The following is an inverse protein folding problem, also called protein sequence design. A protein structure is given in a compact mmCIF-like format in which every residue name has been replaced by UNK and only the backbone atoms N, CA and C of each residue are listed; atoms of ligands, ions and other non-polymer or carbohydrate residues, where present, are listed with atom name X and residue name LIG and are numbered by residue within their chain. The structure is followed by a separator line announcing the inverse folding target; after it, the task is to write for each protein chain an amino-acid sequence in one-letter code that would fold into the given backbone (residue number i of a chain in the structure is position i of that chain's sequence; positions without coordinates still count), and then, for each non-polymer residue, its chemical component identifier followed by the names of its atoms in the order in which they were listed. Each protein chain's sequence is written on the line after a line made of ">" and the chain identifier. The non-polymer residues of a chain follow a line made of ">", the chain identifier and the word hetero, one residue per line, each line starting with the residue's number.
data_IF_159736259477
#
_entry.id   IF_159736259477
#
_cell.length_a   1.000
_cell.length_b   1.000
_cell.length_c   1.000
_cell.angle_alpha   90.00
_cell.angle_beta   90.00
_cell.angle_gamma   90.00
#
_symmetry.space_group_name_H-M   'P 1'
#
loop_
_entity.id
_entity.type
_entity.pdbx_description
1 polymer ?
#
# COMPACT_ATOMS: atom_id res chain seq x y z
N UNK A 1 -8.82 36.93 -10.00
CA UNK A 1 -10.35 35.26 -9.57
C UNK A 1 -9.14 33.87 -9.66
N UNK A 2 -8.82 33.27 -9.04
CA UNK A 2 -8.27 32.02 -8.94
C UNK A 2 -9.35 30.71 -9.15
N UNK A 3 -9.45 29.91 -9.81
CA UNK A 3 -10.24 28.84 -10.73
C UNK A 3 -9.94 27.61 -10.21
N UNK A 4 -10.25 26.97 -9.72
CA UNK A 4 -10.14 25.28 -8.93
C UNK A 4 -11.33 24.60 -9.30
N UNK A 5 -10.76 23.60 -9.94
CA UNK A 5 -11.56 22.25 -10.14
C UNK A 5 -12.54 21.74 -8.71
N UNK A 6 -11.48 21.78 -8.24
CA UNK A 6 -12.34 21.16 -6.32
C UNK A 6 -11.90 22.44 -5.11
N UNK A 7 -12.53 23.18 -4.98
CA UNK A 7 -11.88 23.74 -3.76
C UNK A 7 -13.07 23.39 -2.22
N UNK A 8 -11.93 22.98 -1.49
CA UNK A 8 -12.71 22.51 -0.02
C UNK A 8 -12.69 23.85 1.23
N UNK A 9 -13.40 23.42 1.54
CA UNK A 9 -13.80 25.13 2.45
C UNK A 9 -14.08 24.66 3.88
N UNK A 10 -13.27 25.38 4.97
CA UNK A 10 -13.51 25.06 6.14
C UNK A 10 -12.99 23.78 6.82
N UNK A 11 -12.20 23.32 6.24
CA UNK A 11 -11.55 21.86 6.98
C UNK A 11 -10.02 22.21 7.91
N UNK A 12 -9.89 21.21 8.55
CA UNK A 12 -8.60 21.16 9.08
C UNK A 12 -7.55 20.25 8.24
N UNK A 13 -6.15 20.43 8.31
CA UNK A 13 -5.26 19.72 7.27
C UNK A 13 -3.87 18.59 8.49
N UNK A 14 -4.36 17.89 8.03
CA UNK A 14 -2.95 16.90 8.49
C UNK A 14 -1.84 17.78 7.53
N UNK A 15 -0.67 18.49 8.51
CA UNK A 15 0.47 18.45 7.94
C UNK A 15 1.45 18.08 7.55
N UNK A 16 2.45 18.18 6.61
CA UNK A 16 3.65 16.56 6.65
C UNK A 16 4.23 16.48 7.72
N UNK A 17 4.25 17.28 8.53
CA UNK A 17 5.13 17.19 10.10
C UNK A 17 4.24 16.55 11.07
N UNK A 18 2.99 16.06 10.41
CA UNK A 18 1.73 15.47 11.64
C UNK A 18 1.04 16.42 12.65
N UNK A 19 1.55 17.95 12.57
CA UNK A 19 0.43 18.66 13.19
C UNK A 19 -0.57 18.75 12.28
N UNK A 20 -1.82 18.92 13.05
CA UNK A 20 -3.13 19.56 12.61
C UNK A 20 -2.89 20.90 12.16
N UNK A 21 -3.51 21.65 11.10
CA UNK A 21 -3.88 23.20 10.94
C UNK A 21 -4.95 23.49 11.89
N UNK A 22 -5.03 25.20 11.89
CA UNK A 22 -6.31 25.64 12.13
C UNK A 22 -7.32 25.30 10.87
N UNK A 23 -8.29 26.00 10.95
CA UNK A 23 -9.11 26.32 10.05
C UNK A 23 -8.89 26.52 8.57
N UNK A 24 -8.63 25.99 7.92
CA UNK A 24 -8.63 26.41 6.26
C UNK A 24 -9.15 25.97 5.02
N UNK A 25 -8.74 25.90 3.84
CA UNK A 25 -8.81 25.87 2.78
C UNK A 25 -7.84 25.13 1.94
N UNK A 26 -8.58 24.40 1.29
CA UNK A 26 -7.57 23.41 0.06
C UNK A 26 -8.01 23.68 -1.48
N UNK A 27 -7.33 24.31 -2.38
CA UNK A 27 -7.88 24.29 -3.30
C UNK A 27 -7.04 23.39 -4.38
N UNK A 28 -7.26 22.81 -5.27
CA UNK A 28 -7.44 21.86 -6.28
C UNK A 28 -7.62 22.26 -7.83
N UNK A 29 -5.98 22.46 -9.00
CA UNK A 29 -6.09 22.28 -9.97
C UNK A 29 -5.93 21.49 -10.66
N UNK A 30 -6.49 20.90 -11.94
CA UNK A 30 -6.07 19.55 -12.71
C UNK A 30 -5.61 18.66 -11.84
N UNK A 31 -4.86 17.94 -11.34
CA UNK A 31 -4.31 16.86 -10.62
C UNK A 31 -3.25 17.12 -9.35
N UNK A 32 -3.23 18.74 -8.94
CA UNK A 32 -2.19 18.95 -7.95
C UNK A 32 -3.65 20.13 -7.13
N UNK A 33 -2.54 19.89 -5.69
CA UNK A 33 -2.74 20.84 -4.44
C UNK A 33 -2.50 21.73 -5.09
N UNK A 34 -2.91 23.41 -5.20
CA UNK A 34 -2.62 24.77 -5.75
C UNK A 34 -2.42 25.92 -4.63
N UNK A 35 -3.48 25.41 -3.75
CA UNK A 35 -2.98 26.25 -2.45
C UNK A 35 -3.84 26.16 -1.72
N UNK A 36 -3.30 25.94 -0.22
CA UNK A 36 -3.90 25.97 1.38
C UNK A 36 -3.71 26.92 1.90
N UNK A 37 -4.71 27.80 2.19
CA UNK A 37 -4.62 28.80 3.27
C UNK A 37 -5.71 29.05 4.07
N UNK A 38 -5.85 30.62 5.00
CA UNK A 38 -6.93 30.90 5.50
C UNK A 38 -8.23 30.72 4.68
N UNK A 39 -9.35 31.49 5.31
CA UNK A 39 -10.67 31.58 3.96
C UNK A 39 -11.01 32.54 3.10
N UNK A 40 -10.00 33.82 4.25
CA UNK A 40 -10.10 35.22 3.43
C UNK A 40 -8.66 35.55 1.85
N UNK A 41 -8.34 33.98 1.71
CA UNK A 41 -7.36 34.20 0.58
C UNK A 41 -8.66 32.97 -0.05
N UNK A 42 -9.44 33.02 -0.43
CA UNK A 42 -10.16 31.89 -1.46
C UNK A 42 -11.35 33.06 -1.76
N UNK A 43 -11.11 34.24 -0.61
CA UNK A 43 -12.82 35.02 -1.55
C UNK A 43 -13.23 35.35 -2.97
N UNK A 44 -12.21 35.81 -3.60
CA UNK A 44 -12.47 35.51 -4.98
C UNK A 44 -12.34 34.63 -6.01
N UNK A 45 -12.06 33.59 -5.06
CA UNK A 45 -11.78 32.32 -5.70
C UNK A 45 -13.25 31.52 -6.50
N UNK A 46 -13.45 30.88 -7.49
CA UNK A 46 -14.24 30.32 -8.22
C UNK A 46 -13.89 28.67 -7.75
N UNK A 47 -14.61 27.77 -8.13
CA UNK A 47 -14.42 26.36 -8.26
C UNK A 47 -15.68 25.63 -9.16
N UNK A 48 -15.12 24.75 -9.71
CA UNK A 48 -16.15 23.91 -10.37
C UNK A 48 -17.40 23.07 -9.51
N UNK A 49 -16.41 22.31 -8.28
CA UNK A 49 -16.87 21.88 -7.12
C UNK A 49 -16.42 22.74 -6.15
N UNK A 50 -17.39 22.32 -4.94
CA UNK A 50 -16.81 23.21 -3.45
C UNK A 50 -17.51 21.74 -2.62
N UNK A 51 -16.58 21.12 -1.58
CA UNK A 51 -16.92 20.70 -0.43
C UNK A 51 -16.81 21.58 0.79
N UNK A 52 -17.71 21.23 1.40
CA UNK A 52 -17.73 21.94 2.99
C UNK A 52 -16.98 20.85 3.86
N UNK A 53 -16.18 21.70 4.11
CA UNK A 53 -15.05 20.91 4.93
C UNK A 53 -15.06 20.59 7.06
N UNK A 54 -16.18 21.58 7.00
CA UNK A 54 -16.66 21.54 8.65
C UNK A 54 -16.74 20.15 9.46
N UNK A 55 -15.89 20.31 10.21
CA UNK A 55 -15.93 18.98 11.19
C UNK A 55 -15.09 17.74 10.26
N UNK A 56 -14.60 17.96 9.55
CA UNK A 56 -13.65 17.19 8.64
C UNK A 56 -12.56 17.65 8.71
N UNK A 57 -11.23 16.36 8.91
CA UNK A 57 -9.57 16.80 8.30
C UNK A 57 -9.47 15.88 7.30
N UNK A 58 -8.88 16.92 6.28
CA UNK A 58 -7.89 16.48 4.34
C UNK A 58 -6.91 16.24 5.15
N UNK A 59 -6.45 14.89 4.91
CA UNK A 59 -5.49 14.23 5.47
C UNK A 59 -4.43 13.47 3.75
N UNK A 60 -3.92 13.38 3.58
CA UNK A 60 -3.12 12.07 2.13
C UNK A 60 -3.95 11.35 2.11
N UNK A 61 -4.54 10.61 1.04
CA UNK A 61 -5.05 9.53 0.88
C UNK A 61 -3.93 8.15 1.35
N UNK A 62 -4.17 7.34 2.22
CA UNK A 62 -3.43 6.24 2.81
C UNK A 62 -2.90 5.48 1.20
N UNK A 63 -1.78 4.65 1.56
CA UNK A 63 -1.09 4.25 0.17
C UNK A 63 -0.96 2.61 0.81
N UNK A 64 -1.93 1.60 0.27
CA UNK A 64 -1.24 0.33 1.08
C UNK A 64 -0.34 -0.11 -0.59
N UNK A 65 1.23 -0.44 0.20
CA UNK A 65 2.08 -0.50 -0.04
C UNK A 65 2.24 -2.29 -0.60
N UNK A 66 1.25 -3.14 -0.12
CA UNK A 66 1.26 -4.33 -0.68
C UNK A 66 -0.49 -5.24 -0.43
N UNK A 67 -0.57 -5.81 -1.51
CA UNK A 67 -1.73 -6.42 -1.75
C UNK A 67 -1.81 -7.67 -3.05
N UNK A 68 -3.08 -8.38 -2.71
CA UNK A 68 -3.04 -9.36 -3.80
C UNK A 68 -4.70 -8.93 -4.08
N UNK A 69 -4.96 -8.17 -5.08
CA UNK A 69 -6.00 -8.09 -5.52
C UNK A 69 -7.19 -8.83 -5.89
N UNK A 70 -6.54 -10.14 -6.03
CA UNK A 70 -7.05 -11.58 -7.12
C UNK A 70 -7.56 -12.42 -5.97
N UNK A 71 -7.22 -11.89 -4.75
CA UNK A 71 -7.72 -12.45 -3.43
C UNK A 71 -9.39 -12.19 -2.91
N UNK A 72 -10.27 -11.42 -3.67
CA UNK A 72 -10.72 -10.94 -3.07
C UNK A 72 -12.40 -11.97 -2.71
N UNK A 73 -12.21 -12.88 -3.88
CA UNK A 73 -13.26 -13.63 -3.82
C UNK A 73 -12.82 -14.72 -3.00
N UNK A 74 -12.03 -14.63 -2.39
CA UNK A 74 -11.70 -15.83 -1.05
C UNK A 74 -11.46 -15.51 0.08
N UNK A 75 -12.32 -13.90 0.59
CA UNK A 75 -12.52 -13.92 1.70
C UNK A 75 -13.13 -14.57 2.71
N UNK A 76 -12.25 -15.07 4.32
CA UNK A 76 -13.36 -15.74 5.10
C UNK A 76 -13.01 -17.13 4.75
N UNK A 77 -12.37 -17.47 3.94
CA UNK A 77 -12.04 -19.34 3.76
C UNK A 77 -10.85 -19.84 4.02
N UNK A 78 -9.86 -18.67 4.20
CA UNK A 78 -8.70 -19.41 4.69
C UNK A 78 -8.10 -19.02 6.22
N UNK A 79 -9.09 -18.26 7.02
CA UNK A 79 -8.99 -17.38 8.35
C UNK A 79 -8.17 -18.66 9.25
N UNK A 80 -8.09 -19.87 9.53
CA UNK A 80 -8.36 -21.14 10.75
C UNK A 80 -8.00 -22.39 9.93
N UNK A 81 -7.37 -22.21 7.91
CA UNK A 81 -6.89 -23.18 7.87
C UNK A 81 -5.54 -23.33 7.73
N UNK A 82 -4.38 -23.43 8.80
CA UNK A 82 -3.22 -23.84 9.14
C UNK A 82 -2.90 -25.25 9.09
N UNK A 83 -1.47 -25.63 8.75
CA UNK A 83 -0.97 -24.76 8.08
C UNK A 83 -0.40 -24.92 6.25
N UNK A 84 0.48 -23.87 6.05
CA UNK A 84 0.32 -23.75 4.65
C UNK A 84 -0.66 -23.39 4.03
N UNK A 85 -1.60 -22.20 4.65
CA UNK A 85 -2.47 -21.75 3.49
C UNK A 85 -1.87 -21.54 2.03
N UNK A 86 -0.76 -20.97 1.92
CA UNK A 86 -0.17 -20.52 0.66
C UNK A 86 -0.55 -21.36 -0.37
N UNK A 87 0.50 -22.70 -0.20
CA UNK A 87 0.37 -23.54 -0.87
C UNK A 87 -0.84 -24.58 -1.43
N UNK A 88 -1.88 -24.74 -0.10
CA UNK A 88 -2.83 -25.42 -0.13
C UNK A 88 -4.01 -25.19 -0.56
N UNK A 89 -4.16 -23.50 -0.29
CA UNK A 89 -5.38 -22.52 -0.57
C UNK A 89 -4.97 -21.45 -1.82
N UNK A 90 -4.20 -20.50 -1.78
CA UNK A 90 -3.82 -19.53 -2.17
C UNK A 90 -3.23 -19.63 -3.51
N UNK A 91 -2.25 -20.62 -3.86
CA UNK A 91 -1.77 -20.76 -5.04
C UNK A 91 -2.71 -21.82 -5.94
N UNK A 92 -3.30 -22.99 -5.50
CA UNK A 92 -4.11 -23.53 -6.30
C UNK A 92 -5.36 -22.45 -6.43
N UNK A 93 -5.96 -21.46 -6.22
CA UNK A 93 -7.23 -20.48 -6.43
C UNK A 93 -6.35 -19.78 -7.35
N UNK A 94 -5.39 -18.81 -7.04
CA UNK A 94 -4.82 -18.06 -7.80
C UNK A 94 -5.17 -18.50 -9.36
N UNK A 95 -4.35 -19.89 -9.31
CA UNK A 95 -3.72 -20.32 -10.53
C UNK A 95 -5.14 -21.32 -11.37
N UNK A 96 -6.61 -21.07 -10.97
CA UNK A 96 -7.27 -21.48 -11.88
C UNK A 96 -8.70 -20.19 -11.64
N UNK A 97 -7.96 -18.88 -11.63
CA UNK A 97 -8.85 -17.68 -11.88
C UNK A 97 -9.34 -17.60 -13.50
N UNK A 98 -10.01 -17.54 -14.00
CA UNK A 98 -10.79 -16.75 -15.16
C UNK A 98 -9.96 -15.12 -15.41
N UNK A 99 -10.00 -14.38 -16.57
CA UNK A 99 -10.18 -13.01 -16.76
C UNK A 99 -10.96 -12.31 -16.19
N UNK A 100 -12.02 -12.74 -15.96
CA UNK A 100 -13.30 -12.33 -15.26
C UNK A 100 -13.18 -12.29 -13.54
N UNK A 101 -12.35 -13.34 -13.48
CA UNK A 101 -12.87 -13.27 -12.28
C UNK A 101 -12.01 -12.56 -11.42
N UNK A 102 -10.08 -12.39 -12.16
CA UNK A 102 -9.61 -10.96 -11.82
C UNK A 102 -9.84 -9.87 -11.55
N UNK A 103 -10.62 -9.07 -12.94
CA UNK A 103 -11.04 -8.38 -13.05
C UNK A 103 -12.40 -8.16 -12.02
N UNK A 104 -13.01 -8.80 -11.75
CA UNK A 104 -14.04 -8.66 -10.96
C UNK A 104 -13.65 -8.36 -9.30
N UNK A 105 -12.47 -9.11 -9.01
CA UNK A 105 -12.03 -9.69 -7.41
C UNK A 105 -10.82 -7.66 -7.42
N UNK A 106 -10.69 -7.32 -9.17
CA UNK A 106 -9.85 -6.06 -8.73
C UNK A 106 -10.79 -5.08 -8.45
N UNK A 107 -11.85 -5.08 -9.16
CA UNK A 107 -12.74 -4.06 -8.71
C UNK A 107 -13.29 -4.11 -7.50
N UNK A 108 -13.54 -5.19 -7.20
CA UNK A 108 -13.97 -5.01 -5.23
C UNK A 108 -12.73 -4.52 -4.54
N UNK A 109 -11.53 -4.81 -4.50
CA UNK A 109 -10.27 -4.09 -4.20
C UNK A 109 -10.54 -2.67 -4.02
N UNK A 110 -10.56 -2.56 -5.41
CA UNK A 110 -10.57 -1.21 -5.68
C UNK A 110 -11.33 -0.15 -5.16
N UNK A 111 -12.96 -0.53 -5.10
CA UNK A 111 -13.90 -0.69 -3.99
C UNK A 111 -14.03 -0.28 -3.30
N UNK A 112 -13.32 -1.41 -2.12
CA UNK A 112 -13.21 -1.51 -0.73
C UNK A 112 -12.24 -0.35 -0.18
N UNK A 113 -10.78 0.06 -1.26
CA UNK A 113 -9.73 1.11 -0.87
C UNK A 113 -10.35 1.80 -0.83
N UNK A 114 -10.73 2.49 -2.00
CA UNK A 114 -11.49 3.96 -2.11
C UNK A 114 -12.08 4.65 -0.95
N UNK A 115 -13.25 3.41 -0.26
CA UNK A 115 -14.46 3.42 0.73
C UNK A 115 -13.51 3.41 2.13
N UNK A 116 -12.48 3.07 1.95
CA UNK A 116 -11.27 2.83 3.41
C UNK A 116 -10.63 4.39 3.19
N UNK A 117 -10.55 4.87 2.07
CA UNK A 117 -9.54 5.77 2.02
C UNK A 117 -7.82 5.51 1.39
N UNK A 118 -7.95 4.42 1.14
CA UNK A 118 -6.57 4.06 0.66
C UNK A 118 -7.03 4.77 -1.10
N UNK A 119 -5.68 5.13 -1.72
CA UNK A 119 -5.89 6.02 -3.16
C UNK A 119 -4.95 5.64 -3.55
N UNK A 120 -4.00 4.47 -3.52
CA UNK A 120 -2.89 3.92 -4.05
C UNK A 120 -2.64 2.58 -3.51
N UNK A 121 -2.44 1.76 -4.41
CA UNK A 121 -1.54 0.36 -3.31
C UNK A 121 -0.56 0.29 -4.38
N UNK A 122 -0.11 -1.03 -4.08
CA UNK A 122 0.99 -1.77 -5.15
C UNK A 122 0.61 -3.38 -5.22
N UNK A 123 0.32 -3.89 -5.77
CA UNK A 123 -0.13 -5.60 -6.28
C UNK A 123 1.10 -6.16 -6.12
N UNK A 124 1.10 -6.89 -5.49
CA UNK A 124 2.17 -8.11 -5.99
C UNK A 124 2.28 -9.48 -7.24
N UNK A 125 0.80 -8.87 -7.18
CA UNK A 125 0.93 -10.12 -8.57
C UNK A 125 -0.31 -11.34 -8.69
N UNK A 126 -0.88 -11.62 -9.45
CA UNK A 126 -1.48 -12.92 -9.92
C UNK A 126 -1.20 -13.36 -11.16
N UNK A 127 -2.68 -14.13 -11.52
CA UNK A 127 -2.58 -14.09 -12.95
C UNK A 127 -3.43 -13.13 -13.32
N UNK A 128 -3.80 -13.03 -14.91
CA UNK A 128 -4.20 -12.00 -15.57
C UNK A 128 -4.59 -10.44 -14.95
N UNK A 129 -3.19 -10.27 -14.81
CA UNK A 129 -2.82 -8.76 -14.40
C UNK A 129 -3.57 -7.54 -15.24
N UNK A 130 -3.64 -7.97 -16.57
CA UNK A 130 -3.94 -6.74 -17.52
C UNK A 130 -5.60 -6.55 -17.50
N UNK A 131 -6.68 -7.61 -16.66
CA UNK A 131 -7.58 -7.64 -16.26
C UNK A 131 -8.06 -6.58 -14.68
N UNK A 132 -6.78 -7.09 -14.23
CA UNK A 132 -6.53 -5.87 -12.78
C UNK A 132 -6.42 -4.69 -13.34
N UNK A 133 -5.26 -4.38 -14.12
CA UNK A 133 -4.93 -3.09 -14.71
C UNK A 133 -6.35 -2.37 -15.31
N UNK A 134 -7.00 -3.07 -15.78
CA UNK A 134 -8.72 -2.40 -16.51
C UNK A 134 -8.80 -2.20 -15.35
N UNK A 135 -9.57 -2.60 -14.19
CA UNK A 135 -10.49 -2.55 -13.32
C UNK A 135 -9.76 -1.19 -12.33
N UNK A 136 -8.51 -1.16 -12.41
CA UNK A 136 -7.75 0.46 -11.69
C UNK A 136 -7.96 1.30 -12.34
N UNK A 137 -7.97 1.44 -13.78
CA UNK A 137 -8.21 2.28 -14.58
C UNK A 137 -9.58 2.86 -14.70
N UNK A 138 -10.66 1.97 -14.49
CA UNK A 138 -11.92 2.57 -15.01
C UNK A 138 -12.36 2.77 -13.20
N UNK A 139 -11.81 2.14 -12.25
CA UNK A 139 -12.00 2.75 -11.07
C UNK A 139 -11.29 3.95 -10.39
N UNK A 140 -10.53 4.80 -11.15
CA UNK A 140 -9.66 5.82 -10.94
C UNK A 140 -8.71 5.37 -9.90
N UNK A 141 -8.46 4.56 -9.51
CA UNK A 141 -7.45 4.16 -8.36
C UNK A 141 -5.98 4.75 -9.26
N UNK A 142 -4.91 4.61 -7.99
CA UNK A 142 -3.42 4.43 -8.85
C UNK A 142 -2.92 3.26 -8.38
N UNK A 143 -2.06 2.82 -8.76
CA UNK A 143 -1.83 1.30 -8.83
C UNK A 143 -0.33 0.91 -9.20
N UNK A 144 0.52 0.53 -8.72
CA UNK A 144 2.17 0.03 -9.07
C UNK A 144 1.71 -1.62 -8.99
N UNK A 145 1.16 -2.10 -10.14
CA UNK A 145 0.94 -3.43 -10.53
C UNK A 145 1.99 -4.12 -11.30
N UNK A 146 2.53 -5.28 -10.44
CA UNK A 146 3.47 -6.50 -10.58
C UNK A 146 2.38 -7.78 -11.24
N UNK A 147 3.55 -8.56 -12.15
CA UNK A 147 2.80 -9.83 -12.37
C UNK A 147 3.41 -10.93 -11.61
N UNK A 148 2.52 -11.78 -10.98
CA UNK A 148 3.62 -12.60 -10.26
C UNK A 148 4.03 -13.60 -11.08
N UNK A 149 5.99 -13.88 -10.45
CA UNK A 149 7.02 -14.71 -11.35
C UNK A 149 7.38 -15.82 -10.55
N UNK A 150 7.18 -17.39 -10.98
CA UNK A 150 7.15 -18.16 -10.41
C UNK A 150 8.15 -19.22 -11.87
N UNK A 151 9.21 -19.88 -11.32
CA UNK A 151 9.77 -20.80 -12.32
C UNK A 151 10.27 -21.87 -11.99
N UNK A 152 10.10 -22.09 -10.13
CA UNK A 152 10.54 -22.72 -9.80
C UNK A 152 9.89 -23.18 -8.39
N UNK A 153 9.66 -24.59 -8.31
CA UNK A 153 8.66 -25.36 -7.00
C UNK A 153 7.66 -26.40 -6.96
N UNK A 154 7.80 -27.65 -6.94
CA UNK A 154 6.75 -28.66 -6.83
C UNK A 154 5.10 -28.11 -6.51
N UNK A 155 5.03 -26.73 -5.28
CA UNK A 155 3.66 -26.22 -5.37
C UNK A 155 2.98 -25.42 -6.26
N UNK A 156 4.05 -25.16 -7.41
CA UNK A 156 3.32 -24.04 -8.15
C UNK A 156 2.56 -25.40 -9.56
N UNK A 157 1.16 -24.52 -9.53
CA UNK A 157 0.24 -25.12 -10.20
C UNK A 157 -0.49 -24.20 -11.43
N UNK A 158 -1.22 -25.02 -12.82
CA UNK A 158 -1.84 -23.81 -14.24
C UNK A 158 -0.90 -22.84 -14.10
N UNK A 159 -1.83 -21.46 -14.23
CA UNK A 159 -1.71 -20.49 -14.53
C UNK A 159 0.03 -19.71 -14.34
N UNK A 160 -0.14 -20.17 -12.75
CA UNK A 160 1.07 -19.25 -12.12
C UNK A 160 2.44 -20.10 -12.16
N UNK A 161 2.87 -21.35 -12.99
CA UNK A 161 3.90 -22.02 -13.97
C UNK A 161 4.28 -21.41 -14.79
N UNK A 162 5.55 -21.10 -15.06
CA UNK A 162 5.99 -20.28 -16.01
C UNK A 162 7.43 -21.04 -16.08
N UNK A 163 8.15 -20.44 -17.27
CA UNK A 163 9.69 -20.70 -17.44
C UNK A 163 10.28 -18.95 -17.19
N UNK A 164 11.22 -19.00 -16.61
CA UNK A 164 11.90 -17.82 -16.53
C UNK A 164 11.66 -16.56 -18.16
N UNK A 165 11.76 -16.89 -19.30
CA UNK A 165 11.61 -16.40 -20.34
C UNK A 165 10.11 -15.92 -20.72
N UNK A 166 9.13 -17.11 -20.06
CA UNK A 166 7.66 -16.69 -20.19
C UNK A 166 7.48 -15.31 -19.45
N UNK A 167 7.47 -15.86 -18.11
CA UNK A 167 7.48 -14.70 -16.79
C UNK A 167 7.96 -13.04 -17.24
N UNK A 168 9.55 -13.18 -17.94
CA UNK A 168 9.89 -11.80 -18.66
C UNK A 168 9.08 -11.41 -19.39
N UNK A 169 8.78 -12.29 -20.45
CA UNK A 169 7.51 -11.91 -21.82
C UNK A 169 6.60 -10.97 -21.39
N UNK A 170 5.76 -11.96 -20.48
CA UNK A 170 4.48 -11.43 -20.19
C UNK A 170 4.55 -10.52 -19.08
N UNK A 171 5.66 -10.18 -18.51
CA UNK A 171 5.46 -9.15 -17.68
C UNK A 171 6.12 -7.80 -18.31
N UNK A 172 6.65 -7.96 -19.85
CA UNK A 172 7.39 -6.72 -20.66
C UNK A 172 6.09 -6.53 -21.68
N UNK A 173 5.15 -7.59 -22.00
CA UNK A 173 3.73 -7.60 -22.47
C UNK A 173 2.84 -6.39 -21.80
N UNK A 174 2.63 -6.65 -20.86
CA UNK A 174 1.59 -5.50 -19.78
C UNK A 174 2.38 -4.55 -19.88
N UNK A 175 3.87 -4.51 -19.25
CA UNK A 175 4.53 -3.18 -19.25
C UNK A 175 4.54 -2.46 -20.56
N UNK A 176 4.02 -3.00 -21.79
CA UNK A 176 3.98 -2.12 -23.04
C UNK A 176 2.23 -1.84 -22.99
N UNK A 177 1.36 -2.39 -22.40
CA UNK A 177 0.53 -2.12 -22.79
C UNK A 177 -0.36 -1.24 -21.91
N UNK A 178 -0.03 -1.12 -20.32
CA UNK A 178 -0.86 -0.70 -19.30
C UNK A 178 0.37 0.39 -18.61
N UNK A 179 1.55 0.48 -18.94
CA UNK A 179 3.04 1.52 -18.42
C UNK A 179 2.04 2.75 -18.63
N UNK A 180 1.88 3.59 -17.19
CA UNK A 180 1.56 4.85 -17.66
C UNK A 180 -0.30 5.75 -17.55
N UNK A 181 -0.93 4.23 -17.95
CA UNK A 181 -2.12 3.95 -18.75
C UNK A 181 -2.59 5.02 -17.21
N UNK A 182 -4.46 4.99 -17.28
CA UNK A 182 -5.10 5.76 -16.45
C UNK A 182 -4.22 6.90 -15.74
N UNK A 183 -4.17 8.13 -17.09
CA UNK A 183 -3.56 9.31 -17.07
C UNK A 183 -2.35 9.65 -15.83
N UNK A 184 -1.46 8.27 -16.17
CA UNK A 184 -0.12 8.18 -15.16
C UNK A 184 -0.39 7.72 -13.91
N UNK A 185 -2.10 6.89 -13.61
CA UNK A 185 -2.02 6.05 -12.00
C UNK A 185 -1.49 4.93 -12.79
N UNK A 186 -1.11 4.22 -13.53
CA UNK A 186 -0.92 2.80 -13.57
C UNK A 186 0.77 2.99 -13.60
N UNK A 187 1.51 2.03 -12.89
CA UNK A 187 2.49 1.52 -13.11
C UNK A 187 2.84 -0.01 -13.28
N UNK A 188 3.40 -0.50 -14.39
CA UNK A 188 3.92 -1.72 -14.29
C UNK A 188 5.11 -2.34 -13.55
N UNK A 189 5.50 -3.40 -13.04
CA UNK A 189 6.58 -3.42 -12.20
C UNK A 189 6.62 -5.09 -12.57
N UNK A 190 7.93 -5.53 -11.92
CA UNK A 190 8.59 -6.70 -12.28
C UNK A 190 8.12 -7.28 -10.38
N UNK A 191 8.09 -8.53 -10.48
CA UNK A 191 8.00 -9.32 -9.43
C UNK A 191 8.89 -10.01 -8.93
N UNK A 192 9.49 -10.63 -7.83
CA UNK A 192 10.10 -11.62 -7.32
C UNK A 192 9.50 -12.09 -6.09
N UNK A 193 8.12 -13.38 -6.54
CA UNK A 193 7.20 -13.80 -5.84
C UNK A 193 7.81 -13.84 -4.60
N UNK A 194 8.49 -15.08 -4.17
CA UNK A 194 9.77 -15.70 -3.29
C UNK A 194 11.12 -16.04 -3.68
N UNK A 195 12.30 -15.77 -3.13
CA UNK A 195 13.48 -16.23 -3.07
C UNK A 195 13.33 -17.97 -3.64
N UNK A 196 12.62 -18.66 -2.68
CA UNK A 196 12.64 -19.99 -3.20
C UNK A 196 11.48 -20.22 -4.18
N UNK A 197 10.49 -19.74 -4.62
CA UNK A 197 10.08 -19.69 -5.97
C UNK A 197 10.43 -19.38 -7.26
N UNK A 198 12.03 -18.17 -7.47
CA UNK A 198 12.13 -18.09 -8.50
C UNK A 198 13.69 -18.32 -8.46
N UNK A 199 14.17 -19.20 -10.00
CA UNK A 199 15.42 -19.32 -10.38
C UNK A 199 16.13 -17.95 -10.15
N UNK A 200 17.78 -18.12 -10.02
CA UNK A 200 18.86 -17.37 -10.77
C UNK A 200 18.56 -16.81 -11.66
N UNK A 201 18.00 -16.92 -12.79
CA UNK A 201 18.19 -17.17 -13.98
C UNK A 201 17.07 -16.14 -14.19
N UNK A 202 15.50 -16.10 -13.89
CA UNK A 202 14.56 -15.28 -13.45
C UNK A 202 15.04 -14.37 -12.73
N UNK A 203 15.41 -14.43 -11.61
CA UNK A 203 15.89 -13.08 -10.31
C UNK A 203 16.69 -12.40 -11.33
N UNK A 204 17.61 -12.90 -11.96
CA UNK A 204 18.77 -12.03 -13.09
C UNK A 204 18.23 -11.07 -14.05
N UNK A 205 17.20 -11.80 -14.92
CA UNK A 205 16.53 -11.39 -15.58
C UNK A 205 15.46 -10.56 -15.42
N UNK A 206 14.65 -10.35 -14.14
CA UNK A 206 14.03 -9.50 -13.67
C UNK A 206 14.63 -8.19 -12.85
N UNK A 207 16.04 -8.25 -12.39
CA UNK A 207 16.80 -7.07 -12.14
C UNK A 207 17.21 -6.26 -13.45
N UNK A 208 17.69 -7.04 -14.55
CA UNK A 208 18.04 -6.40 -15.54
C UNK A 208 17.28 -5.75 -16.74
N UNK A 209 15.94 -6.29 -16.65
CA UNK A 209 14.86 -6.07 -17.31
C UNK A 209 13.48 -4.35 -16.19
N UNK A 210 14.35 -4.34 -14.82
CA UNK A 210 13.37 -3.61 -14.21
C UNK A 210 14.74 -2.11 -14.28
N UNK A 211 15.55 -2.56 -14.61
CA UNK A 211 16.56 -1.53 -14.81
C UNK A 211 16.78 -0.85 -16.08
N UNK A 212 16.54 -1.81 -17.28
CA UNK A 212 16.37 -1.47 -18.76
C UNK A 212 15.04 -0.27 -18.85
N UNK A 213 13.94 -0.95 -18.06
CA UNK A 213 12.73 0.15 -18.24
C UNK A 213 12.62 1.27 -17.56
N UNK A 214 13.50 1.29 -16.22
CA UNK A 214 13.65 2.31 -15.28
C UNK A 214 12.03 2.28 -14.29
N UNK A 215 12.07 0.54 -13.77
CA UNK A 215 10.30 0.69 -12.67
C UNK A 215 10.87 -0.37 -11.82
N UNK A 216 10.01 -0.46 -11.20
CA UNK A 216 10.39 -1.23 -10.00
C UNK A 216 10.21 -2.99 -9.90
N UNK A 217 10.82 -3.30 -8.68
CA UNK A 217 10.46 -4.78 -8.65
C UNK A 217 10.07 -4.65 -7.26
N UNK A 218 8.51 -5.35 -7.26
CA UNK A 218 7.84 -6.40 -5.57
C UNK A 218 8.33 -7.43 -5.24
N UNK A 219 8.82 -7.84 -4.51
CA UNK A 219 9.03 -9.06 -3.68
C UNK A 219 8.63 -9.35 -2.46
N UNK A 220 8.40 -10.55 -2.14
CA UNK A 220 7.97 -11.35 -0.77
C UNK A 220 9.60 -11.66 -0.07
N UNK A 221 10.01 -10.81 0.74
CA UNK A 221 11.32 -11.15 1.35
C UNK A 221 11.20 -11.66 2.74
N UNK A 222 11.97 -12.72 3.50
CA UNK A 222 11.86 -12.81 4.79
C UNK A 222 11.02 -13.22 5.55
N UNK A 223 9.46 -13.52 4.84
CA UNK A 223 8.16 -13.16 5.10
C UNK A 223 7.90 -14.83 6.39
N UNK A 224 8.69 -15.96 6.19
CA UNK A 224 9.35 -16.59 7.88
C UNK A 224 10.50 -17.78 7.03
N UNK A 225 10.56 -18.63 8.17
CA UNK A 225 11.20 -19.25 8.58
C UNK A 225 12.06 -20.39 7.13
N UNK A 226 10.80 -20.70 7.03
CA UNK A 226 11.09 -21.72 5.84
C UNK A 226 12.05 -20.84 4.35
N UNK A 227 11.77 -19.83 4.12
CA UNK A 227 12.59 -19.14 2.82
C UNK A 227 13.90 -18.99 3.52
N UNK A 228 13.96 -18.71 4.70
CA UNK A 228 15.42 -18.60 5.33
C UNK A 228 15.96 -19.81 4.86
N UNK A 229 15.74 -20.96 5.66
CA UNK A 229 16.35 -22.16 5.89
C UNK A 229 16.54 -22.84 4.41
N UNK A 230 15.48 -22.35 3.59
CA UNK A 230 15.73 -22.49 1.64
C UNK A 230 17.50 -22.02 1.26
N UNK A 231 16.70 -20.60 1.95
CA UNK A 231 18.45 -19.65 1.04
C UNK A 231 19.37 -20.13 2.05
N UNK A 232 19.69 -20.49 3.29
CA UNK A 232 21.01 -20.79 3.70
C UNK A 232 21.21 -22.64 3.31
N UNK A 233 20.54 -23.41 2.61
CA UNK A 233 21.03 -24.56 2.97
C UNK A 233 21.08 -24.89 0.96
N UNK A 234 20.77 -24.00 0.29
CA UNK A 234 20.96 -23.95 -0.90
C UNK A 234 22.13 -23.19 -1.53
N UNK A 235 21.97 -21.66 -1.25
CA UNK A 235 22.91 -20.41 -1.53
C UNK A 235 24.22 -20.35 -0.06
N UNK A 236 24.08 -20.35 0.86
CA UNK A 236 24.51 -20.61 1.89
C UNK A 236 24.88 -19.02 2.76
N UNK A 237 23.69 -18.42 1.96
CA UNK A 237 23.24 -17.24 2.40
C UNK A 237 21.76 -16.76 2.91
N UNK A 238 21.39 -15.99 4.10
CA UNK A 238 19.97 -15.60 3.94
C UNK A 238 19.40 -14.71 2.78
N UNK A 239 18.35 -14.43 3.01
CA UNK A 239 17.31 -14.25 1.08
C UNK A 239 17.80 -12.75 1.12
N UNK A 240 17.96 -11.51 2.42
CA UNK A 240 18.58 -10.71 1.55
C UNK A 240 20.06 -10.32 1.34
N UNK A 241 20.85 -10.97 1.68
CA UNK A 241 22.26 -11.49 1.48
C UNK A 241 22.43 -11.89 0.26
N UNK A 242 21.79 -13.16 -0.50
CA UNK A 242 21.15 -13.85 -1.63
C UNK A 242 20.95 -12.43 -2.94
N UNK A 243 19.76 -11.68 -2.59
CA UNK A 243 19.56 -10.83 -3.30
C UNK A 243 20.54 -9.42 -2.98
N UNK A 244 21.03 -9.08 -2.57
CA UNK A 244 22.48 -8.35 -2.20
C UNK A 244 23.50 -9.02 -3.74
N UNK A 245 24.05 -10.44 -3.44
CA UNK A 245 24.87 -10.68 -4.11
C UNK A 245 24.19 -10.90 -6.03
N UNK A 246 23.17 -10.95 -6.09
CA UNK A 246 22.42 -10.59 -7.33
C UNK A 246 22.32 -9.28 -7.74
N UNK A 247 22.56 -8.52 -7.07
CA UNK A 247 22.22 -7.23 -7.78
C UNK A 247 21.06 -6.54 -7.43
N UNK A 248 20.46 -7.22 -6.74
CA UNK A 248 18.88 -6.64 -6.72
C UNK A 248 17.86 -5.79 -5.43
N UNK A 249 19.27 -5.79 -4.75
CA UNK A 249 18.90 -4.95 -3.58
C UNK A 249 19.21 -3.40 -3.55
N UNK A 250 18.23 -2.52 -4.27
CA UNK A 250 18.22 -1.38 -4.17
C UNK A 250 16.76 -0.20 -3.98
N UNK A 251 17.08 0.96 -4.28
CA UNK A 251 15.82 2.12 -4.24
C UNK A 251 14.26 1.44 -5.16
N UNK A 252 15.01 1.08 -6.05
CA UNK A 252 13.40 0.79 -6.77
C UNK A 252 13.53 -0.73 -6.02
N UNK A 253 13.56 -1.52 -4.97
CA UNK A 253 13.28 -2.99 -4.71
C UNK A 253 11.90 -2.54 -3.18
N UNK A 254 10.45 -2.79 -3.59
CA UNK A 254 9.85 -3.12 -2.54
C UNK A 254 9.81 -4.50 -2.30
N UNK A 255 9.74 -4.55 -0.55
CA UNK A 255 9.78 -6.17 0.07
C UNK A 255 8.47 -5.70 0.52
N UNK A 256 8.07 -7.08 0.96
CA UNK A 256 7.02 -7.03 1.61
C UNK A 256 7.40 -8.17 3.05
N UNK A 257 6.80 -7.96 4.16
CA UNK A 257 6.82 -8.66 5.32
C UNK A 257 8.13 -8.75 6.24
N UNK A 258 9.11 -8.77 5.59
CA UNK A 258 10.10 -8.59 6.52
C UNK A 258 10.15 -9.17 7.83
N UNK A 259 9.90 -10.24 8.20
CA UNK A 259 9.37 -10.83 9.53
C UNK A 259 10.61 -10.93 10.54
N UNK A 260 11.44 -12.34 9.08
CA UNK A 260 13.00 -13.15 9.63
C UNK A 260 13.90 -11.87 9.52
N UNK A 261 14.00 -11.26 9.21
CA UNK A 261 15.01 -10.18 9.40
C UNK A 261 16.40 -10.46 10.48
N UNK A 262 17.28 -10.55 10.01
CA UNK A 262 18.40 -10.73 11.25
C UNK A 262 18.65 -9.13 11.27
N UNK A 263 19.58 -8.87 12.15
CA UNK A 263 20.09 -7.14 12.47
C UNK A 263 20.96 -6.74 11.10
N UNK A 264 21.82 -7.88 10.93
CA UNK A 264 22.71 -7.70 9.20
C UNK A 264 21.83 -7.50 8.11
N UNK A 265 21.06 -7.82 7.98
CA UNK A 265 20.07 -7.78 6.57
C UNK A 265 19.35 -6.59 6.94
N UNK A 266 18.92 -6.08 8.15
CA UNK A 266 18.27 -4.67 8.66
C UNK A 266 19.14 -3.58 8.26
N UNK A 267 20.50 -4.04 8.58
CA UNK A 267 21.50 -2.99 8.35
C UNK A 267 21.79 -3.08 6.31
N UNK A 268 21.73 -3.84 5.94
CA UNK A 268 22.48 -4.39 4.66
C UNK A 268 20.91 -3.59 3.55
N UNK A 269 19.91 -3.81 4.05
CA UNK A 269 18.84 -3.10 3.64
C UNK A 269 18.16 -2.02 3.21
N UNK A 270 18.66 -1.48 4.70
CA UNK A 270 18.58 0.29 4.80
C UNK A 270 19.59 1.27 3.83
N UNK A 271 20.93 0.25 4.21
CA UNK A 271 22.15 0.83 2.89
C UNK A 271 21.92 0.62 1.84
N UNK A 272 21.33 -0.10 1.41
CA UNK A 272 20.83 -0.26 0.19
C UNK A 272 19.48 0.61 -0.96
N UNK A 273 18.77 0.69 0.48
CA UNK A 273 17.74 2.01 0.85
C UNK A 273 16.41 1.19 -0.04
N UNK A 274 16.36 0.03 0.38
CA UNK A 274 14.94 -0.82 0.06
C UNK A 274 14.11 -0.44 0.72
N UNK A 275 12.81 -0.73 0.00
CA UNK A 275 11.46 0.12 0.51
C UNK A 275 10.92 -1.24 0.97
N UNK A 276 10.58 -0.84 2.27
CA UNK A 276 9.79 -2.11 3.19
C UNK A 276 8.32 -2.09 3.77
N UNK A 277 7.45 -2.96 3.45
CA UNK A 277 6.00 -2.76 3.91
C UNK A 277 5.75 -4.39 4.65
N UNK A 278 5.11 -3.51 5.84
CA UNK A 278 5.13 -4.57 7.04
C UNK A 278 3.44 -4.72 6.82
N UNK A 279 3.08 -5.75 6.49
CA UNK A 279 1.59 -6.43 6.39
C UNK A 279 1.04 -6.88 8.08
N UNK A 280 1.31 -6.19 8.77
CA UNK A 280 0.42 -6.38 10.33
C UNK A 280 -0.03 -7.44 10.47
N UNK A 281 -1.30 -7.53 10.02
CA UNK A 281 -2.56 -8.48 10.37
C UNK A 281 -1.85 -10.18 10.05
N UNK A 282 -1.56 -9.99 8.24
CA UNK A 282 -1.17 -11.37 8.04
C UNK A 282 0.31 -11.65 8.65
N UNK A 283 0.85 -10.77 9.07
CA UNK A 283 2.02 -10.93 9.52
C UNK A 283 2.02 -11.89 11.37
N UNK A 284 1.25 -10.93 11.67
CA UNK A 284 1.10 -11.59 12.81
C UNK A 284 0.00 -12.89 13.46
N UNK A 285 -0.87 -13.46 12.12
CA UNK A 285 -2.00 -14.54 11.64
C UNK A 285 -0.93 -15.56 11.00
N UNK A 286 0.47 -15.28 11.06
CA UNK A 286 0.86 -16.32 10.22
C UNK A 286 2.46 -16.92 10.23
N UNK A 287 3.31 -15.38 11.23
CA UNK A 287 4.64 -15.19 10.25
C UNK A 287 5.28 -14.58 11.96
N UNK A 288 4.68 -14.20 12.61
CA UNK A 288 5.39 -13.53 14.05
C UNK A 288 5.22 -12.04 13.85
N UNK A 289 5.83 -11.26 14.55
CA UNK A 289 6.49 -9.96 14.84
C UNK A 289 7.97 -9.49 13.89
N UNK A 290 7.41 -8.62 13.21
CA UNK A 290 8.47 -7.86 12.34
C UNK A 290 9.29 -7.10 13.48
N UNK A 291 10.78 -7.23 13.11
CA UNK A 291 11.47 -6.14 13.84
C UNK A 291 11.51 -4.37 13.69
N UNK A 292 9.98 -3.62 13.22
CA UNK A 292 9.87 -2.32 13.03
C UNK A 292 10.44 -1.62 13.39
N UNK A 293 10.54 -1.64 14.93
CA UNK A 293 10.98 -0.30 15.53
C UNK A 293 12.86 -0.13 15.17
N UNK A 294 13.53 -1.42 14.87
CA UNK A 294 14.86 -1.44 14.64
C UNK A 294 15.12 -1.39 12.98
N UNK A 295 14.27 -1.44 12.45
CA UNK A 295 13.68 -1.03 11.15
C UNK A 295 13.84 0.65 10.91
N UNK A 296 13.12 0.94 11.44
CA UNK A 296 12.85 2.61 11.02
C UNK A 296 14.59 3.28 12.29
N UNK A 297 14.68 2.67 13.23
CA UNK A 297 16.11 2.96 13.58
C UNK A 297 17.04 3.06 12.88
N UNK A 298 17.42 2.29 11.81
CA UNK A 298 18.09 1.84 10.76
C UNK A 298 18.10 3.19 9.62
N UNK A 299 17.05 3.84 9.74
CA UNK A 299 16.48 4.60 8.47
C UNK A 299 16.39 4.10 7.37
N UNK A 300 15.47 2.83 7.52
CA UNK A 300 14.92 2.23 6.02
C UNK A 300 13.53 3.06 6.11
N UNK A 301 13.57 3.01 4.94
CA UNK A 301 12.07 3.71 4.53
C UNK A 301 10.80 2.22 4.52
N UNK A 302 9.59 2.65 5.42
CA UNK A 302 8.66 1.76 5.99
C UNK A 302 7.18 2.07 5.76
N UNK A 303 6.68 1.12 5.16
CA UNK A 303 5.70 1.40 4.67
C UNK A 303 4.08 0.55 5.33
N UNK A 304 3.24 0.54 5.53
CA UNK A 304 1.99 -0.43 5.72
C UNK A 304 1.44 -1.38 4.15
N UNK A 305 0.97 -2.44 4.25
CA UNK A 305 0.27 -3.06 3.62
C UNK A 305 -0.56 -3.76 4.09
N UNK A 306 -2.02 -4.29 3.18
CA UNK A 306 -3.01 -5.20 3.89
C UNK A 306 -2.46 -6.59 3.63
N UNK A 307 -1.60 -6.99 2.65
CA UNK A 307 -1.95 -8.17 2.01
C UNK A 307 -2.98 -8.74 1.62
N UNK A 308 -3.35 -9.64 1.17
CA UNK A 308 -4.38 -10.20 0.52
C UNK A 308 -5.36 -10.27 1.21
N UNK A 309 -6.75 -10.39 0.61
CA UNK A 309 -8.22 -9.82 1.58
C UNK A 309 -8.73 -10.98 1.83
N UNK A 310 -7.62 -12.75 1.98
CA UNK A 310 -8.47 -13.59 1.98
C UNK A 310 -8.84 -13.95 3.56
N UNK A 311 -7.88 -13.39 4.37
CA UNK A 311 -8.01 -13.62 5.68
C UNK A 311 -8.20 -12.20 6.44
N UNK A 312 -8.83 -11.21 5.61
CA UNK A 312 -9.51 -10.03 6.25
C UNK A 312 -9.96 -9.07 5.00
N UNK A 313 -9.96 -7.17 5.53
CA UNK A 313 -10.36 -6.90 4.83
C UNK A 313 -9.45 -5.50 4.65
N UNK A 314 -9.15 -4.87 3.33
CA UNK A 314 -8.47 -3.95 3.08
C UNK A 314 -8.43 -2.22 3.97
N UNK A 315 -8.51 -2.54 4.48
CA UNK A 315 -7.99 -1.41 5.77
C UNK A 315 -6.69 -0.58 6.50
N UNK A 316 -5.96 0.03 5.52
CA UNK A 316 -4.89 0.47 6.65
C UNK A 316 -4.81 1.04 7.72
N UNK A 317 -6.27 1.73 8.42
CA UNK A 317 -6.81 2.16 9.82
C UNK A 317 -6.33 1.24 10.55
N UNK A 318 -6.67 -0.69 10.26
CA UNK A 318 -6.87 -1.45 10.58
C UNK A 318 -5.36 -1.91 10.97
N UNK A 319 -4.37 -1.95 10.16
CA UNK A 319 -3.15 -2.11 10.46
C UNK A 319 -2.37 -1.54 10.77
N UNK A 320 -2.74 -0.05 11.24
CA UNK A 320 -1.86 1.29 11.91
C UNK A 320 -2.07 0.59 13.14
N UNK A 321 -3.19 0.02 13.75
CA UNK A 321 -3.87 -0.23 15.26
C UNK A 321 -2.97 -1.50 15.89
N UNK A 322 -3.26 -2.31 14.90
CA UNK A 322 -2.69 -3.52 14.78
C UNK A 322 -1.45 -3.99 14.73
N UNK A 323 -0.42 -2.62 14.39
CA UNK A 323 1.31 -2.89 14.51
C UNK A 323 1.74 -1.94 15.89
N UNK A 324 0.28 -0.84 15.96
CA UNK A 324 0.83 -0.47 17.08
C UNK A 324 0.88 -0.62 18.21
N UNK A 325 -0.46 -1.80 19.14
CA UNK A 325 -0.71 -2.56 19.75
C UNK A 325 0.07 -3.50 20.10
N UNK A 326 0.66 -4.40 19.22
CA UNK A 326 1.53 -5.29 18.69
C UNK A 326 2.85 -5.64 19.08
N UNK A 327 3.37 -4.44 18.66
CA UNK A 327 4.62 -3.23 18.97
C UNK A 327 4.54 -2.91 20.27
N UNK A 328 3.86 -2.49 21.29
CA UNK A 328 3.77 -1.92 22.19
C UNK A 328 3.85 -3.12 23.82
N UNK A 329 2.93 -4.01 22.95
CA UNK A 329 2.93 -5.32 23.38
C UNK A 329 3.77 -6.37 23.51
N UNK A 330 5.23 -6.29 22.38
CA UNK A 330 6.33 -7.22 22.04
C UNK A 330 7.09 -6.58 22.46
N UNK A 331 7.60 -5.20 22.05
CA UNK A 331 8.82 -4.68 22.12
C UNK A 331 8.83 -3.39 23.12
N UNK A 332 7.72 -2.53 23.13
CA UNK A 332 7.35 -1.55 24.12
C UNK A 332 7.83 -2.03 25.82
N UNK A 333 6.57 -2.62 25.60
CA UNK A 333 6.31 -3.24 27.32
C UNK A 333 7.76 -3.93 27.96
N UNK A 334 7.86 -5.15 27.32
CA UNK A 334 9.21 -5.32 27.71
C UNK A 334 10.54 -4.32 27.53
N UNK A 335 11.05 -3.74 27.06
CA UNK A 335 12.18 -3.18 27.03
C UNK A 335 11.55 -1.83 27.81
N UNK A 336 10.69 -1.26 28.33
CA UNK A 336 9.93 -0.62 29.13
C UNK A 336 10.02 0.69 28.41
N UNK A 337 9.85 1.04 27.15
CA UNK A 337 9.84 1.84 25.88
C UNK A 337 8.09 1.70 25.45
N UNK A 338 7.39 2.84 26.05
CA UNK A 338 6.19 3.22 25.63
C UNK A 338 5.76 3.85 24.73
N UNK A 339 7.22 4.14 24.28
CA UNK A 339 6.52 5.22 22.59
C UNK A 339 7.33 4.83 21.31
N UNK A 340 7.45 3.76 21.60
CA UNK A 340 8.26 2.29 20.36
C UNK A 340 7.44 2.33 18.86
N UNK A 341 6.02 2.76 18.79
CA UNK A 341 5.55 2.83 17.83
C UNK A 341 4.37 3.98 17.54
N UNK A 342 4.79 4.88 17.84
CA UNK A 342 4.19 6.73 18.04
C UNK A 342 2.79 6.51 17.20
N UNK A 343 1.94 7.06 17.49
CA UNK A 343 0.85 7.62 16.11
C UNK A 343 1.00 8.44 14.90
N UNK A 344 1.90 9.41 15.13
CA UNK A 344 2.75 10.27 14.01
C UNK A 344 3.67 9.94 13.37
N UNK A 345 4.23 8.20 13.74
CA UNK A 345 5.08 7.26 12.75
C UNK A 345 4.20 6.27 11.98
N UNK A 346 3.20 5.54 12.35
CA UNK A 346 2.24 4.62 12.10
C UNK A 346 1.44 5.68 10.51
N UNK A 347 0.83 6.79 11.27
CA UNK A 347 0.43 7.85 10.14
C UNK A 347 1.32 8.11 8.66
N UNK A 348 2.99 8.49 9.28
CA UNK A 348 3.67 8.48 8.24
C UNK A 348 4.00 7.39 7.51
N UNK A 349 4.12 5.91 7.67
CA UNK A 349 4.28 4.83 7.63
C UNK A 349 2.66 4.61 6.21
N UNK A 350 1.82 4.81 6.94
CA UNK A 350 0.52 4.96 6.15
C UNK A 350 0.48 5.98 4.86
N UNK A 351 0.93 6.70 4.58
CA UNK A 351 1.28 7.85 3.80
C UNK A 351 2.02 7.91 3.07
N UNK A 352 3.43 8.35 3.57
CA UNK A 352 4.80 9.04 2.88
C UNK A 352 5.42 7.82 2.49
N UNK A 353 5.51 6.84 3.88
CA UNK A 353 6.33 5.63 3.63
C UNK A 353 5.48 4.63 2.69
N UNK A 354 4.61 4.32 2.65
CA UNK A 354 3.68 3.35 1.18
C UNK A 354 3.65 4.52 -0.16
N UNK A 355 3.85 6.18 -0.26
CA UNK A 355 4.34 6.49 -1.14
C UNK A 355 5.45 6.27 -1.73
N UNK A 356 6.55 6.67 -0.91
CA UNK A 356 7.88 6.16 -1.22
C UNK A 356 8.21 4.95 -2.06
N UNK A 357 7.28 3.49 -1.48
CA UNK A 357 7.36 2.32 -1.57
C UNK A 357 7.00 2.04 -2.73
N UNK A 358 6.22 2.25 -3.43
CA UNK A 358 5.46 2.56 -4.98
C UNK A 358 6.19 3.58 -6.34
N UNK A 359 7.32 4.26 -4.97
CA UNK A 359 8.12 5.60 -6.28
C UNK A 359 7.63 6.58 -6.05
N UNK A 360 6.57 6.86 -5.61
CA UNK A 360 6.12 8.61 -5.96
C UNK A 360 6.06 9.31 -4.29
N UNK A 361 7.19 8.97 -3.69
CA UNK A 361 7.24 9.61 -2.48
C UNK A 361 7.16 11.07 -2.74
N UNK A 362 7.67 11.75 -3.77
CA UNK A 362 7.78 13.15 -4.38
C UNK A 362 6.67 14.19 -4.87
N UNK A 363 5.68 13.18 -5.15
CA UNK A 363 4.52 13.74 -5.01
C UNK A 363 2.89 13.42 -4.92
N UNK A 364 3.09 12.16 -3.37
CA UNK A 364 2.35 11.79 -2.89
C UNK A 364 2.47 11.48 -1.19
N UNK A 365 1.69 11.29 -0.54
CA UNK A 365 2.00 10.87 0.83
C UNK A 365 2.09 12.26 1.68
N UNK A 366 1.58 12.91 1.29
CA UNK A 366 1.28 14.73 2.37
C UNK A 366 0.66 15.48 1.81
N UNK A 367 -0.13 16.08 2.38
CA UNK A 367 -0.89 17.49 1.96
C UNK A 367 -0.18 18.45 2.04
N UNK A 368 0.55 19.03 0.52
CA UNK A 368 1.39 20.32 0.73
C UNK A 368 0.96 20.68 -0.99
N UNK A 369 0.99 21.99 -0.63
CA UNK A 369 1.08 22.97 -2.42
C UNK A 369 2.11 22.00 -3.40
N UNK A 370 1.96 22.15 -4.81
CA UNK A 370 2.64 21.43 -5.71
C UNK A 370 2.61 19.64 -5.58
N UNK A 371 1.67 19.19 -4.53
CA UNK A 371 1.82 17.42 -4.68
C UNK A 371 0.24 17.63 -5.33
N UNK A 372 0.47 16.10 -5.80
CA UNK A 372 -1.14 15.59 -6.86
C UNK A 372 -2.09 15.90 -5.42
N UNK A 373 -3.01 16.00 -6.02
CA UNK A 373 -4.45 15.69 -5.05
C UNK A 373 -4.64 14.59 -4.73
N UNK A 374 -4.13 13.16 -4.30
CA UNK A 374 -4.35 12.21 -3.70
C UNK A 374 -5.05 11.98 -2.15
N UNK A 375 -5.88 12.66 -1.92
CA UNK A 375 -6.88 13.24 -0.22
C UNK A 375 -7.92 12.84 -0.20
N UNK A 376 -7.74 12.39 1.07
CA UNK A 376 -8.99 11.92 1.82
C UNK A 376 -9.85 12.84 2.62
N UNK A 377 -11.24 13.13 3.02
CA UNK A 377 -11.88 13.94 4.43
C UNK A 377 -11.99 12.86 5.44
N UNK A 378 -11.93 12.74 6.04
CA UNK A 378 -12.18 12.02 7.56
C UNK A 378 -13.03 12.77 8.21
N UNK A 379 -14.70 12.44 8.13
CA UNK A 379 -15.10 12.93 9.12
C UNK A 379 -14.74 12.82 10.82
N UNK A 380 -14.27 13.87 11.34
CA UNK A 380 -13.77 13.71 12.73
C UNK A 380 -14.79 14.36 13.72
N UNK A 381 -16.03 14.43 13.30
CA UNK A 381 -17.42 14.91 14.08
C UNK A 381 -17.96 13.50 14.14
N UNK A 382 -17.38 12.33 15.00
CA UNK A 382 -18.12 11.55 15.07
C UNK A 382 -18.05 11.07 16.94
N UNK A 383 -19.02 10.49 17.46
CA UNK A 383 -18.95 9.85 19.16
C UNK A 383 -17.89 9.39 19.46
N UNK A 384 -16.91 8.65 18.83
CA UNK A 384 -15.44 7.49 19.09
C UNK A 384 -14.32 8.42 18.35
N UNK A 385 -14.18 9.56 17.66
CA UNK A 385 -13.49 10.59 17.96
C UNK A 385 -13.40 11.94 18.36
N UNK A 386 -14.52 12.32 19.28
CA UNK A 386 -15.14 13.28 19.69
C UNK A 386 -15.70 12.91 20.66
N UNK A 387 -15.17 13.93 22.06
CA UNK A 387 -14.32 14.91 22.05
C UNK A 387 -12.56 14.23 22.04
N UNK A 388 -11.38 14.90 21.30
CA UNK A 388 -10.18 14.77 20.82
C UNK A 388 -9.91 15.17 22.20
N UNK A 389 -8.10 15.31 23.02
CA UNK A 389 -7.07 16.52 23.03
C UNK A 389 -5.75 16.12 22.23
N UNK A 390 -5.65 15.08 21.38
CA UNK A 390 -5.32 14.71 20.64
C UNK A 390 -5.57 14.10 18.99
N UNK A 391 -5.42 14.93 17.88
CA UNK A 391 -6.40 14.35 16.72
C UNK A 391 -5.79 13.37 16.19
N UNK A 392 -4.35 13.71 15.89
CA UNK A 392 -3.34 12.58 15.71
C UNK A 392 -3.61 11.14 15.88
N UNK A 393 -3.15 11.12 16.97
CA UNK A 393 -3.79 10.22 18.12
C UNK A 393 -4.83 9.40 18.31
N UNK A 394 -5.87 9.89 17.54
CA UNK A 394 -7.35 9.38 18.26
C UNK A 394 -7.54 9.00 16.65
N UNK A 395 -6.85 9.38 15.93
CA UNK A 395 -7.03 9.05 14.20
C UNK A 395 -6.64 7.73 14.37
N UNK A 396 -5.14 7.30 14.87
CA UNK A 396 -4.95 6.06 14.60
C UNK A 396 -5.28 4.97 15.55
N UNK A 397 -5.65 5.60 17.01
CA UNK A 397 -6.33 4.31 17.90
C UNK A 397 -8.22 4.45 17.40
N UNK A 398 -8.67 5.44 17.00
CA UNK A 398 -10.17 5.22 17.18
C UNK A 398 -10.07 5.33 15.80
N UNK A 399 -10.16 6.02 14.81
CA UNK A 399 -10.87 6.03 13.43
C UNK A 399 -10.65 4.70 12.28
N UNK A 400 -11.52 4.62 11.71
CA UNK A 400 -11.33 3.56 10.88
C UNK A 400 -11.84 3.75 9.45
N UNK A 401 -11.94 3.49 8.00
CA UNK A 401 -12.29 3.74 7.29
C UNK A 401 -13.47 4.39 6.80
N UNK A 402 -14.92 3.42 7.89
CA UNK A 402 -15.83 4.28 7.93
C UNK A 402 -16.44 5.83 7.71
N UNK A 403 -15.47 6.26 9.16
CA UNK A 403 -14.91 8.07 9.17
C UNK A 403 -14.59 8.94 7.44
N UNK A 404 -13.79 7.84 6.22
CA UNK A 404 -13.50 8.82 5.61
C UNK A 404 -15.12 8.84 4.91
N UNK A 405 -15.22 9.96 4.11
CA UNK A 405 -16.96 10.50 3.51
C UNK A 405 -16.50 10.85 2.30
N UNK A 406 -15.23 11.80 1.87
CA UNK A 406 -14.71 12.02 0.34
C UNK A 406 -13.28 11.01 0.30
N UNK A 407 -12.77 10.69 -1.00
CA UNK A 407 -11.98 10.16 -1.40
C UNK A 407 -10.96 10.98 -2.92
N UNK A 408 -10.27 11.66 -2.96
CA UNK A 408 -9.81 12.13 -4.32
C UNK A 408 -8.84 11.52 -4.91
N UNK A 409 -8.83 11.39 -5.85
CA UNK A 409 -7.40 10.63 -6.59
C UNK A 409 -7.18 11.17 -8.05
N UNK A 410 -5.73 11.52 -8.03
CA UNK A 410 -5.52 12.15 -9.41
C UNK A 410 -6.45 13.53 -9.29
N UNK A 411 -6.38 14.54 -8.17
CA UNK A 411 -7.47 15.70 -8.39
C UNK A 411 -9.03 15.07 -8.97
N UNK A 412 -9.69 14.35 -8.91
CA UNK A 412 -11.06 13.91 -9.40
C UNK A 412 -11.49 13.30 -8.17
N UNK A 413 -12.93 13.76 -7.30
CA UNK A 413 -13.70 12.71 -6.65
C UNK A 413 -14.66 11.85 -6.80
N UNK A 414 -13.76 10.44 -6.62
CA UNK A 414 -14.20 9.00 -6.77
C UNK A 414 -14.96 8.64 -5.68
N UNK A 415 -15.51 9.21 -4.53
CA UNK A 415 -16.33 8.60 -3.67
C UNK A 415 -16.78 9.64 -2.67
N UNK A 416 -17.96 9.93 -2.56
CA UNK A 416 -18.43 10.93 -1.12
C UNK A 416 -19.69 10.13 -0.67
N UNK A 417 -19.14 9.69 0.55
CA UNK A 417 -20.28 8.95 1.58
C UNK A 417 -21.78 9.38 1.76
N UNK A 418 -23.26 8.60 1.26
CA UNK A 418 -24.15 9.59 1.04
C UNK A 418 -24.45 9.91 2.48
N UNK A 419 -25.23 11.43 2.70
CA UNK A 419 -25.32 11.86 3.76
C UNK A 419 -26.76 10.98 4.56
N UNK A 420 -26.82 11.11 5.84
CA UNK A 420 -27.92 10.71 6.40
C UNK A 420 -29.35 11.06 5.78
N UNK A 421 -29.21 12.39 5.17
CA UNK A 421 -30.65 12.71 4.54
C UNK A 421 -30.48 12.14 3.36
N UNK A 422 -29.68 11.57 2.81
CA UNK A 422 -29.76 10.47 1.10
C UNK A 422 -30.63 9.31 1.43
N UNK A 423 -30.31 8.91 2.90
CA UNK A 423 -30.51 7.61 3.11
C UNK A 423 -32.33 7.64 3.32
N UNK A 424 -32.88 9.03 3.56
CA UNK A 424 -34.63 8.59 4.24
C UNK A 424 -35.22 8.66 2.81
N UNK A 425 -34.36 8.91 1.86
CA UNK A 425 -35.39 9.37 0.65
C UNK A 425 -35.44 7.66 -0.47
N UNK A 426 -34.59 6.82 0.08
CA UNK A 426 -34.46 5.39 -0.31
C UNK A 426 -35.73 4.58 0.19
#
# INVERSE_FOLDING_TARGET
>A
MENYDILIKNCQVLNPDMNVSSTCSVGIKDTWIKKIGSADEFVDSVATETLDGKGKLVMPGLIDGHTHTCQQLLRGRVADEYPMVWTRFLVPFESNLLPEDSYVSGQLACLEMIKNGTTAFADSGGVHMERVADAVIESGMRAAIAKSTMDMGNAITGAMKETASEAIDHTKELYKNYQGAGDGRVDIWFAIRQVMTCSRDLITMVGECAKELHTGIHAHLCEHKDEVSFCLQKYRKRPAEFLDEMGILGPNLLTAHNVMLSDHDIALMAERGVKMIHCPRANLANHGFPKAPQILEAGASVGLGCDGAAPSNLDIFDEMKVLRYSMLAYWGLPSFNPVVMTCPTLLKMASQGGANAIGHGDILGSVKEGKKADLILLNIDQPHITPTQNLVNTIVDAANGHDVIDSIINGCLLYTSPSPRDRSLS
#
